data_IF_692186974504
#
_entry.id   IF_692186974504
#
_cell.length_a   1.000
_cell.length_b   1.000
_cell.length_c   1.000
_cell.angle_alpha   90.00
_cell.angle_beta   90.00
_cell.angle_gamma   90.00
#
_symmetry.space_group_name_H-M   'P 1'
#
loop_
_entity.id
_entity.type
_entity.pdbx_description
1 polymer ?
#
# COMPACT_ATOMS: atom_id res chain seq x y z
N UNK A 1 20.33 -15.92 13.38
CA UNK A 1 20.59 -14.95 12.16
C UNK A 1 21.34 -13.34 12.41
N UNK A 2 22.17 -13.32 11.77
CA UNK A 2 22.90 -11.75 11.73
C UNK A 2 22.44 -10.82 11.16
N UNK A 3 22.57 -9.56 11.87
CA UNK A 3 22.05 -8.30 11.89
C UNK A 3 21.29 -8.11 10.39
N UNK A 4 22.27 -8.44 9.98
CA UNK A 4 21.73 -7.84 8.08
C UNK A 4 20.49 -9.10 7.72
N UNK A 5 20.61 -10.30 8.02
CA UNK A 5 19.35 -11.02 7.92
C UNK A 5 18.20 -10.61 8.70
N UNK A 6 18.25 -9.83 9.66
CA UNK A 6 17.05 -9.33 10.77
C UNK A 6 16.48 -8.28 9.95
N UNK A 7 17.74 -7.25 9.67
CA UNK A 7 17.44 -5.98 9.13
C UNK A 7 16.64 -6.49 7.54
N UNK A 8 16.77 -7.62 6.68
CA UNK A 8 16.61 -7.77 5.34
C UNK A 8 14.77 -8.23 5.53
N UNK A 9 14.40 -9.13 6.84
CA UNK A 9 13.55 -9.59 7.46
C UNK A 9 12.34 -8.42 7.52
N UNK A 10 13.24 -7.38 8.23
CA UNK A 10 12.34 -6.31 8.23
C UNK A 10 11.88 -5.65 7.66
N UNK A 11 12.38 -5.72 5.90
CA UNK A 11 12.28 -4.94 5.12
C UNK A 11 11.37 -5.46 3.83
N UNK A 12 11.39 -6.91 4.28
CA UNK A 12 9.97 -7.69 3.42
C UNK A 12 9.01 -8.07 4.20
N UNK A 13 9.07 -7.73 5.79
CA UNK A 13 7.89 -7.43 6.12
C UNK A 13 6.79 -6.45 5.75
N UNK A 14 8.07 -5.56 5.89
CA UNK A 14 7.66 -4.08 5.32
C UNK A 14 6.66 -4.07 3.77
N UNK A 15 7.39 -4.79 3.20
CA UNK A 15 7.28 -5.00 1.74
C UNK A 15 5.82 -5.25 1.54
N UNK A 16 5.26 -6.27 2.45
CA UNK A 16 3.94 -7.18 2.72
C UNK A 16 3.19 -6.52 3.63
N UNK A 17 3.68 -5.30 4.35
CA UNK A 17 2.51 -4.45 4.92
C UNK A 17 2.01 -3.08 4.25
N UNK A 18 2.76 -2.90 3.22
CA UNK A 18 2.64 -2.05 2.02
C UNK A 18 1.43 -2.46 0.68
N UNK A 19 1.90 -3.54 0.57
CA UNK A 19 0.69 -4.50 -0.14
C UNK A 19 -0.52 -4.23 0.72
N UNK A 20 -0.33 -4.82 1.63
CA UNK A 20 -1.53 -5.21 2.63
C UNK A 20 -2.82 -3.90 2.61
N UNK A 21 -1.96 -2.89 3.08
CA UNK A 21 -2.29 -1.91 2.97
C UNK A 21 -2.80 -0.78 2.03
N UNK A 22 -2.12 -0.98 0.70
CA UNK A 22 -2.57 -0.69 -1.16
C UNK A 22 -3.96 -1.81 -1.04
N UNK A 23 -4.11 -3.10 -0.42
CA UNK A 23 -4.90 -3.28 -1.14
C UNK A 23 -6.31 -3.16 -0.26
N UNK A 24 -6.01 -2.89 1.18
CA UNK A 24 -7.01 -2.51 1.91
C UNK A 24 -7.97 -1.23 1.29
N UNK A 25 -6.59 0.18 1.08
CA UNK A 25 -6.84 1.30 0.28
C UNK A 25 -8.10 0.88 -0.88
N UNK A 26 -7.47 -0.08 -1.53
CA UNK A 26 -8.74 -0.35 -2.96
C UNK A 26 -9.59 -0.88 -2.60
N UNK A 27 -10.11 -1.73 -1.55
CA UNK A 27 -11.08 -1.97 -0.89
C UNK A 27 -12.48 -1.08 -0.60
N UNK A 28 -11.54 -0.15 0.12
CA UNK A 28 -12.58 1.25 1.08
C UNK A 28 -12.87 1.86 -0.50
N UNK A 29 -12.55 2.42 -1.14
CA UNK A 29 -12.87 3.06 -2.28
C UNK A 29 -13.96 2.18 -3.28
N UNK A 30 -13.27 1.02 -3.53
CA UNK A 30 -14.55 0.38 -4.03
C UNK A 30 -15.85 0.38 -3.74
N UNK A 31 -15.76 -0.05 -1.88
CA UNK A 31 -16.99 -0.09 -1.25
C UNK A 31 -17.74 1.48 -1.32
N UNK A 32 -16.96 2.68 -1.31
CA UNK A 32 -17.01 4.02 -1.72
C UNK A 32 -17.77 4.09 -3.04
N UNK A 33 -17.27 3.36 -3.81
CA UNK A 33 -17.55 3.54 -5.05
C UNK A 33 -18.96 2.81 -5.60
N UNK A 34 -19.28 1.83 -4.90
CA UNK A 34 -20.41 1.29 -5.17
C UNK A 34 -21.41 1.59 -4.25
N UNK A 35 -21.17 2.92 -3.34
CA UNK A 35 -22.00 3.71 -2.98
C UNK A 35 -22.32 5.12 -3.67
N UNK A 36 -21.57 5.07 -4.67
CA UNK A 36 -21.97 6.35 -5.32
C UNK A 36 -20.63 7.52 -5.05
N UNK A 37 -19.82 7.29 -3.82
CA UNK A 37 -19.31 8.44 -2.82
C UNK A 37 -17.79 8.58 -3.50
N UNK A 38 -18.03 8.99 -5.27
CA UNK A 38 -16.24 8.75 -5.94
C UNK A 38 -15.92 10.31 -6.00
N UNK A 39 -16.89 11.20 -5.47
CA UNK A 39 -16.50 12.67 -5.05
C UNK A 39 -15.99 13.06 -4.16
N UNK A 40 -16.03 12.69 -2.93
CA UNK A 40 -16.28 12.75 -1.43
C UNK A 40 -14.23 13.02 -1.24
N UNK A 41 -14.03 13.88 -0.34
CA UNK A 41 -12.98 13.93 0.45
C UNK A 41 -12.57 13.09 0.65
N UNK A 42 -13.21 12.12 1.12
CA UNK A 42 -12.39 10.74 1.41
C UNK A 42 -12.02 10.11 0.51
N UNK A 43 -12.75 9.85 -0.76
CA UNK A 43 -12.45 9.05 -1.64
C UNK A 43 -10.77 9.58 -2.29
N UNK A 44 -11.20 11.07 -2.62
CA UNK A 44 -9.64 11.94 -2.93
C UNK A 44 -8.54 11.20 -1.81
N UNK A 45 -8.86 11.50 -0.31
CA UNK A 45 -8.01 11.22 0.52
C UNK A 45 -7.25 9.93 0.19
N UNK A 46 -7.97 8.72 -0.11
CA UNK A 46 -7.70 7.03 -0.24
C UNK A 46 -7.18 7.53 -1.96
N UNK A 47 -7.79 7.60 -2.82
CA UNK A 47 -7.04 7.77 -3.68
C UNK A 47 -5.80 8.10 -3.82
N UNK A 48 -5.33 9.52 -3.28
CA UNK A 48 -3.94 10.02 -3.10
C UNK A 48 -3.09 9.05 -2.31
N UNK A 49 -3.60 8.34 -1.05
CA UNK A 49 -2.71 7.18 -0.15
C UNK A 49 -2.58 6.27 -1.08
N UNK A 50 -3.73 5.68 -1.94
CA UNK A 50 -3.25 4.98 -3.03
C UNK A 50 -1.79 4.76 -4.14
N UNK A 51 -2.02 6.18 -4.40
CA UNK A 51 -0.79 6.88 -5.50
C UNK A 51 0.72 6.13 -4.44
N UNK A 52 0.80 6.34 -3.62
CA UNK A 52 1.74 6.35 -2.57
C UNK A 52 2.07 5.38 -2.58
N UNK A 53 0.75 4.37 -2.11
CA UNK A 53 1.55 3.04 -1.77
C UNK A 53 1.86 2.26 -2.83
N UNK A 54 1.16 2.65 -3.96
CA UNK A 54 1.73 1.42 -5.41
C UNK A 54 3.32 2.29 -6.09
N UNK A 55 3.54 3.45 -5.52
CA UNK A 55 5.28 4.34 -5.61
C UNK A 55 5.96 3.20 -4.88
N UNK A 56 5.54 3.55 -3.82
CA UNK A 56 6.26 2.42 -2.36
C UNK A 56 6.75 1.19 -2.89
N UNK A 57 5.68 0.33 -3.72
CA UNK A 57 5.66 -1.15 -3.88
C UNK A 57 6.62 -1.28 -4.87
N UNK A 58 6.36 -0.04 -5.87
CA UNK A 58 7.20 -0.16 -6.83
C UNK A 58 8.97 -0.46 -6.83
N UNK A 59 8.97 0.53 -6.27
CA UNK A 59 10.69 0.90 -5.20
C UNK A 59 11.28 -0.08 -4.74
N UNK A 60 10.07 -1.12 -3.81
CA UNK A 60 10.56 -2.33 -3.38
C UNK A 60 10.89 -3.54 -4.15
N UNK A 61 10.12 -3.50 -5.39
CA UNK A 61 9.65 -4.24 -6.33
C UNK A 61 11.06 -4.43 -6.94
N UNK A 62 11.52 -3.00 -7.88
CA UNK A 62 12.58 -3.06 -8.22
C UNK A 62 14.15 -3.16 -7.60
N UNK A 63 14.00 -3.18 -6.30
CA UNK A 63 14.89 -3.63 -5.36
C UNK A 63 15.00 -5.22 -4.47
N UNK A 64 14.09 -6.11 -5.62
CA UNK A 64 13.91 -7.34 -5.67
C UNK A 64 12.90 -7.58 -3.85
N UNK A 65 12.09 -6.84 -3.55
CA UNK A 65 11.82 -6.89 -2.03
C UNK A 65 9.96 -7.09 -2.51
#
# INVERSE_FOLDING_TARGET
MGEAEERLAAFEDFAVGVRAELESTKSRMDELAAQGKVRTATYRQLFAARVTLREIDARLRERGL
#
